data_IF_555391697500
#
_entry.id   IF_555391697500
#
_cell.length_a   1.000
_cell.length_b   1.000
_cell.length_c   1.000
_cell.angle_alpha   90.00
_cell.angle_beta   90.00
_cell.angle_gamma   90.00
#
_symmetry.space_group_name_H-M   'P 1'
#
loop_
_entity.id
_entity.type
_entity.pdbx_description
1 polymer ?
#
# COMPACT_ATOMS: atom_id res chain seq x y z
N UNK A 1 -25.74 -15.60 -23.49
CA UNK A 1 -25.64 -16.95 -22.91
C UNK A 1 -26.76 -16.69 -21.55
N UNK A 2 -27.49 -17.89 -21.25
CA UNK A 2 -28.13 -17.58 -20.27
C UNK A 2 -27.16 -18.54 -18.67
N UNK A 3 -26.46 -18.18 -18.31
CA UNK A 3 -25.62 -18.94 -17.12
C UNK A 3 -27.09 -20.17 -16.57
N UNK A 4 -26.36 -21.03 -15.99
CA UNK A 4 -27.73 -22.25 -15.06
C UNK A 4 -27.71 -21.55 -13.98
N UNK A 5 -29.11 -22.31 -12.99
CA UNK A 5 -29.67 -21.51 -12.45
C UNK A 5 -28.71 -21.72 -10.73
N UNK A 6 -27.98 -22.30 -10.73
CA UNK A 6 -26.44 -22.15 -9.77
C UNK A 6 -25.75 -21.24 -9.93
N UNK A 7 -24.95 -20.97 -11.06
CA UNK A 7 -23.66 -20.09 -11.68
C UNK A 7 -24.58 -18.71 -11.02
N UNK A 8 -26.11 -18.53 -12.17
CA UNK A 8 -26.66 -17.33 -11.87
C UNK A 8 -26.56 -16.62 -10.30
N UNK A 9 -26.92 -17.42 -9.05
CA UNK A 9 -26.52 -16.95 -7.69
C UNK A 9 -25.51 -17.04 -7.36
N UNK A 10 -24.12 -17.85 -7.62
CA UNK A 10 -23.03 -17.52 -7.61
C UNK A 10 -22.73 -16.18 -7.78
N UNK A 11 -23.23 -15.60 -9.04
CA UNK A 11 -22.73 -13.89 -9.57
C UNK A 11 -23.74 -13.46 -9.19
N UNK A 12 -24.67 -13.29 -8.63
CA UNK A 12 -25.31 -12.40 -8.06
C UNK A 12 -25.52 -12.13 -6.51
N UNK A 13 -24.79 -12.91 -5.80
CA UNK A 13 -23.71 -13.12 -4.49
C UNK A 13 -22.75 -11.88 -4.76
N UNK A 14 -21.87 -12.01 -5.43
CA UNK A 14 -20.68 -11.78 -5.67
C UNK A 14 -21.08 -9.72 -6.16
N UNK A 15 -21.96 -9.98 -7.29
CA UNK A 15 -22.41 -8.46 -7.77
C UNK A 15 -22.68 -7.77 -6.51
N UNK A 16 -24.09 -8.26 -5.40
CA UNK A 16 -24.40 -7.54 -4.19
C UNK A 16 -22.91 -7.65 -3.03
N UNK A 17 -21.66 -7.81 -3.19
CA UNK A 17 -20.97 -7.53 -2.14
C UNK A 17 -19.79 -6.48 -3.47
N UNK A 18 -20.48 -6.18 -4.60
CA UNK A 18 -19.24 -5.09 -5.19
C UNK A 18 -19.56 -3.79 -5.42
N UNK A 19 -19.04 -2.72 -4.82
CA UNK A 19 -19.28 -1.03 -5.53
C UNK A 19 -18.72 -0.51 -5.89
N UNK A 20 -19.06 0.55 -6.11
CA UNK A 20 -17.92 1.34 -6.73
C UNK A 20 -17.51 2.66 -6.06
N UNK A 21 -16.23 2.67 -5.62
CA UNK A 21 -15.40 3.94 -4.93
C UNK A 21 -15.30 4.66 -5.98
N UNK A 22 -15.26 6.17 -5.72
CA UNK A 22 -15.29 7.47 -6.37
C UNK A 22 -14.31 7.71 -5.24
N UNK A 23 -12.98 8.62 -5.57
CA UNK A 23 -12.38 9.46 -4.35
C UNK A 23 -12.11 11.02 -5.41
N UNK A 24 -12.22 11.81 -4.61
CA UNK A 24 -11.66 13.21 -4.61
C UNK A 24 -10.57 13.14 -3.65
N UNK A 25 -9.32 13.58 -4.62
CA UNK A 25 -8.32 14.10 -3.73
C UNK A 25 -8.33 16.22 -3.78
N UNK A 26 -8.60 16.95 -2.68
CA UNK A 26 -8.58 18.30 -2.31
C UNK A 26 -7.09 19.11 -2.47
N UNK A 27 -6.24 18.38 -2.47
CA UNK A 27 -4.54 18.71 -2.96
C UNK A 27 -4.03 18.02 -3.62
N UNK A 28 -2.74 18.43 -4.32
CA UNK A 28 -1.62 17.68 -5.27
C UNK A 28 -0.27 17.36 -4.20
N UNK A 29 -0.36 15.75 -4.17
CA UNK A 29 1.17 15.27 -3.60
C UNK A 29 1.81 14.90 -4.37
N UNK A 30 3.25 14.28 -4.54
CA UNK A 30 4.01 13.96 -5.61
C UNK A 30 3.19 12.17 -6.20
N UNK A 31 3.25 12.04 -7.14
CA UNK A 31 2.73 10.95 -8.22
C UNK A 31 1.07 10.31 -7.54
N UNK A 32 0.53 11.51 -7.22
CA UNK A 32 -0.93 11.40 -7.00
C UNK A 32 -1.66 12.45 -8.04
N UNK A 33 -1.53 12.57 -8.87
CA UNK A 33 -2.23 13.34 -10.34
C UNK A 33 -3.70 13.40 -10.40
N UNK A 34 -4.33 13.99 -10.56
CA UNK A 34 -5.72 14.14 -11.22
C UNK A 34 -6.44 14.76 -9.32
N UNK A 35 -7.60 15.19 -9.75
CA UNK A 35 -8.85 15.21 -8.89
C UNK A 35 -9.30 14.25 -8.27
N UNK A 36 -9.77 13.18 -9.37
CA UNK A 36 -10.58 12.18 -8.85
C UNK A 36 -10.23 10.55 -9.52
N UNK A 37 -10.52 9.55 -8.56
CA UNK A 37 -10.12 8.19 -9.12
C UNK A 37 -11.37 7.52 -8.82
N UNK A 38 -11.57 6.51 -9.65
CA UNK A 38 -12.60 5.39 -9.15
C UNK A 38 -12.01 3.96 -9.17
N UNK A 39 -12.30 2.74 -8.78
CA UNK A 39 -12.63 1.61 -9.11
C UNK A 39 -13.34 0.72 -8.05
N UNK A 40 -12.62 -0.62 -7.87
CA UNK A 40 -13.99 -1.67 -7.74
C UNK A 40 -13.53 -1.71 -5.90
N UNK A 41 -15.08 -1.44 -5.02
CA UNK A 41 -14.83 -1.99 -3.88
C UNK A 41 -15.60 -3.17 -3.63
N UNK A 42 -15.27 -3.90 -2.53
CA UNK A 42 -15.79 -5.19 -1.84
C UNK A 42 -16.13 -5.45 -0.68
N UNK A 43 -17.38 -5.03 -0.17
CA UNK A 43 -18.28 -5.20 0.89
C UNK A 43 -17.46 -6.71 1.88
N UNK A 44 -16.69 -5.87 2.74
CA UNK A 44 -16.16 -7.40 3.53
C UNK A 44 -17.18 -7.54 4.56
N UNK A 45 -17.80 -6.30 5.54
CA UNK A 45 -18.58 -6.44 6.65
C UNK A 45 -19.89 -5.27 5.78
N UNK A 46 -20.96 -5.86 5.85
CA UNK A 46 -22.18 -5.04 5.39
C UNK A 46 -22.82 -4.63 6.97
N UNK A 47 -22.27 -4.97 7.97
CA UNK A 47 -23.50 -5.15 9.32
C UNK A 47 -22.67 -3.71 9.74
N UNK A 48 -21.58 -4.01 9.42
CA UNK A 48 -20.75 -2.70 10.34
C UNK A 48 -19.77 -1.55 9.35
N UNK A 49 -20.55 -2.17 8.03
CA UNK A 49 -20.14 -0.45 7.02
C UNK A 49 -18.82 -0.73 6.30
N UNK A 50 -18.35 -1.77 5.88
CA UNK A 50 -16.36 -1.55 6.16
C UNK A 50 -16.02 -2.43 4.70
N UNK A 51 -16.16 -1.81 3.56
CA UNK A 51 -15.72 -1.93 1.80
C UNK A 51 -14.11 -1.76 2.14
N UNK A 52 -13.32 -3.27 1.31
CA UNK A 52 -11.84 -3.29 1.05
C UNK A 52 -11.83 -2.69 -0.66
N UNK A 53 -10.97 -2.03 -0.80
CA UNK A 53 -10.67 -1.30 -1.99
C UNK A 53 -8.67 -1.48 -2.34
N UNK A 54 -8.63 -0.83 -3.22
CA UNK A 54 -6.83 -0.56 -3.56
C UNK A 54 -6.66 0.58 -3.81
N UNK A 55 -5.17 0.39 -3.38
CA UNK A 55 -4.29 2.28 -3.17
C UNK A 55 -4.46 2.85 -4.73
N UNK A 56 -4.61 2.36 -5.83
CA UNK A 56 -5.07 3.30 -6.87
C UNK A 56 -5.96 3.69 -6.75
N UNK A 57 -7.11 3.18 -6.37
CA UNK A 57 -8.60 3.76 -6.12
C UNK A 57 -8.59 4.89 -5.05
N UNK A 58 -7.58 4.50 -4.32
CA UNK A 58 -7.76 5.13 -2.57
C UNK A 58 -6.39 5.56 -2.38
N UNK A 59 -5.77 6.61 -3.26
CA UNK A 59 -4.12 6.63 -3.22
C UNK A 59 -3.69 7.66 -1.57
N UNK A 60 -4.07 8.08 -1.02
CA UNK A 60 -3.83 8.84 -0.10
C UNK A 60 -5.14 8.80 0.63
N UNK A 61 -4.69 8.74 2.48
CA UNK A 61 -5.83 9.07 3.29
C UNK A 61 -6.60 9.65 3.62
N UNK A 62 -6.10 11.11 2.93
CA UNK A 62 -6.50 12.31 3.22
C UNK A 62 -7.38 12.72 2.25
N UNK A 63 -8.39 12.53 2.29
CA UNK A 63 -9.63 12.30 0.71
C UNK A 63 -10.60 12.70 0.80
N UNK A 64 -11.84 12.77 0.03
CA UNK A 64 -13.03 12.28 -0.05
C UNK A 64 -13.34 11.48 -0.65
N UNK A 65 -14.22 10.52 0.19
CA UNK A 65 -14.82 8.89 -0.80
C UNK A 65 -16.31 9.10 -0.80
N UNK A 66 -16.52 8.34 -1.86
CA UNK A 66 -18.01 7.89 -2.36
C UNK A 66 -18.17 6.73 -2.13
N UNK A 67 -18.89 5.80 -1.94
CA UNK A 67 -19.46 4.64 -2.62
C UNK A 67 -20.70 5.09 -3.47
N UNK A 68 -20.73 4.30 -4.84
CA UNK A 68 -21.83 4.76 -5.72
C UNK A 68 -22.26 2.76 -5.40
N UNK A 69 -23.63 2.24 -4.96
CA UNK A 69 -24.56 1.51 -4.90
C UNK A 69 -25.34 0.90 -6.20
N UNK A 70 -25.33 -0.35 -7.01
CA UNK A 70 -26.33 -0.31 -7.73
C UNK A 70 -26.18 0.60 -8.86
N UNK A 71 -25.69 1.24 -9.07
CA UNK A 71 -25.28 2.54 -10.19
C UNK A 71 -26.24 3.83 -9.59
N UNK A 72 -27.13 3.33 -8.25
CA UNK A 72 -28.07 4.71 -8.42
C UNK A 72 -28.27 5.46 -6.89
N UNK A 73 -27.13 4.67 -6.00
CA UNK A 73 -27.67 5.26 -4.24
C UNK A 73 -25.38 5.33 -4.18
N UNK A 74 -25.95 6.99 -3.75
CA UNK A 74 -24.40 7.45 -3.96
C UNK A 74 -23.96 7.31 -2.26
N UNK A 75 -23.46 7.13 -1.47
CA UNK A 75 -23.22 7.42 0.37
C UNK A 75 -21.71 8.05 0.56
N UNK A 76 -21.34 9.08 1.10
CA UNK A 76 -20.37 9.21 1.89
C UNK A 76 -19.37 8.08 2.55
N UNK A 77 -18.11 7.71 2.70
CA UNK A 77 -16.94 6.60 3.12
C UNK A 77 -16.10 7.42 3.59
N UNK A 78 -15.21 7.31 4.88
CA UNK A 78 -14.26 7.13 5.30
C UNK A 78 -12.71 6.61 5.25
N UNK A 79 -11.68 6.30 4.95
CA UNK A 79 -10.65 5.72 5.00
C UNK A 79 -10.06 5.41 6.51
N UNK A 80 -11.14 4.42 6.89
CA UNK A 80 -10.57 3.29 8.05
C UNK A 80 -9.26 3.01 8.44
N UNK A 81 -8.68 2.44 7.16
CA UNK A 81 -7.13 1.99 7.25
C UNK A 81 -6.54 1.92 6.12
N UNK A 82 -5.08 1.94 5.66
CA UNK A 82 -4.37 1.65 4.87
C UNK A 82 -3.11 1.04 5.62
N UNK A 83 -3.16 -0.47 4.16
CA UNK A 83 -1.96 -1.40 4.65
C UNK A 83 -0.63 -0.94 4.24
N UNK A 84 0.16 -0.67 5.38
CA UNK A 84 1.92 0.04 5.01
C UNK A 84 2.20 -0.88 4.21
N UNK A 85 2.23 -2.11 3.83
CA UNK A 85 3.03 -2.60 2.69
C UNK A 85 2.50 -2.87 1.19
N UNK A 86 0.99 -3.31 1.65
CA UNK A 86 0.10 -3.71 0.46
C UNK A 86 -0.82 -2.12 0.09
N UNK A 87 -1.03 -2.42 -1.18
CA UNK A 87 -1.96 -1.72 -2.47
C UNK A 87 -3.09 -1.55 -1.36
N UNK A 88 -3.66 -2.10 -0.37
CA UNK A 88 -4.83 -2.42 -0.10
C UNK A 88 -5.49 -1.77 0.99
N UNK A 89 -6.71 -0.90 0.80
CA UNK A 89 -7.45 0.06 1.88
C UNK A 89 -8.92 -0.53 2.36
N UNK A 90 -9.30 -0.17 3.76
CA UNK A 90 -10.27 -0.11 4.34
C UNK A 90 -11.24 1.16 4.12
N UNK A 91 -12.11 1.13 3.94
CA UNK A 91 -13.42 1.98 3.71
C UNK A 91 -14.19 1.43 4.89
N UNK A 92 -14.80 2.83 5.74
CA UNK A 92 -15.85 2.77 6.25
C UNK A 92 -17.38 3.88 6.11
N UNK A 93 -18.44 2.98 5.93
CA UNK A 93 -19.74 3.62 5.70
C UNK A 93 -20.40 3.42 6.58
N UNK A 94 -21.79 4.66 6.61
CA UNK A 94 -22.73 4.18 7.72
C UNK A 94 -23.77 3.28 6.95
N UNK A 95 -23.85 2.11 7.34
CA UNK A 95 -25.24 1.27 6.82
C UNK A 95 -26.48 1.75 6.67
N UNK A 96 -26.85 2.79 7.64
CA UNK A 96 -28.24 3.08 7.82
C UNK A 96 -28.32 4.15 6.29
N UNK A 97 -27.67 4.94 5.85
CA UNK A 97 -27.58 5.86 4.83
C UNK A 97 -28.35 4.80 3.39
N UNK A 98 -28.04 4.07 3.11
CA UNK A 98 -28.07 2.46 2.35
C UNK A 98 -29.81 2.54 2.11
N UNK A 99 -30.63 3.12 3.21
CA UNK A 99 -32.00 3.02 3.03
C UNK A 99 -32.34 1.45 2.74
N UNK A 100 -32.99 0.92 1.49
CA UNK A 100 -33.61 -0.20 1.24
C UNK A 100 -32.73 -0.61 0.23
N UNK A 101 -31.96 -0.26 -0.29
CA UNK A 101 -30.55 -0.85 -0.91
C UNK A 101 -29.85 -1.77 -0.03
N UNK A 102 -29.87 -3.37 -0.71
CA UNK A 102 -29.07 -4.22 0.30
C UNK A 102 -27.93 -4.64 -0.45
N UNK A 103 -26.80 -4.13 0.20
CA UNK A 103 -25.42 -4.75 0.13
C UNK A 103 -25.30 -6.32 1.25
N UNK A 104 -24.33 -7.09 0.57
CA UNK A 104 -23.98 -8.16 1.47
C UNK A 104 -22.50 -8.27 1.63
N UNK A 105 -22.12 -8.95 2.50
CA UNK A 105 -20.85 -9.20 3.31
C UNK A 105 -20.28 -9.97 2.11
N UNK A 106 -19.18 -9.75 1.28
CA UNK A 106 -18.56 -11.09 0.55
C UNK A 106 -18.26 -12.61 1.59
N UNK A 107 -18.24 -13.43 0.80
CA UNK A 107 -17.92 -14.95 1.55
C UNK A 107 -16.71 -14.93 0.94
N UNK A 108 -15.64 -14.48 2.07
CA UNK A 108 -14.24 -14.44 1.37
C UNK A 108 -13.49 -16.00 2.23
N UNK A 109 -13.07 -16.45 1.22
CA UNK A 109 -12.21 -17.92 1.20
C UNK A 109 -10.36 -17.52 1.26
N UNK A 110 -9.81 -17.82 2.49
CA UNK A 110 -7.96 -17.90 2.61
C UNK A 110 -7.64 -18.88 1.89
N UNK A 111 -8.73 -19.98 1.67
CA UNK A 111 -7.49 -21.08 0.78
C UNK A 111 -6.89 -20.75 -0.18
N UNK A 112 -5.22 -21.18 -0.94
CA UNK A 112 -4.89 -20.81 -2.08
C UNK A 112 -5.60 -21.43 -2.58
N UNK A 113 -5.43 -20.91 -4.42
CA UNK A 113 -5.83 -21.14 -5.92
C UNK A 113 -4.89 -21.47 -6.35
N UNK A 114 -4.45 -22.69 -7.10
CA UNK A 114 -3.52 -23.00 -7.90
C UNK A 114 -3.40 -22.99 -9.14
N UNK A 115 -2.08 -23.10 -10.36
CA UNK A 115 -2.60 -22.35 -11.46
C UNK A 115 -3.04 -23.67 -11.93
N UNK A 116 -4.40 -23.37 -13.07
CA UNK A 116 -4.84 -23.95 -14.01
C UNK A 116 -6.27 -23.87 -13.06
N UNK A 117 -6.87 -23.73 -11.64
CA UNK A 117 -7.89 -23.55 -11.37
C UNK A 117 -9.09 -23.07 -11.88
N UNK A 118 -10.29 -23.40 -12.16
CA UNK A 118 -11.25 -22.35 -12.68
C UNK A 118 -11.82 -21.49 -11.65
N UNK A 119 -11.86 -20.65 -12.08
CA UNK A 119 -12.27 -19.37 -11.43
C UNK A 119 -13.17 -18.76 -12.66
N UNK A 120 -14.40 -17.75 -11.75
CA UNK A 120 -15.34 -16.44 -12.30
C UNK A 120 -14.61 -15.22 -12.04
N UNK A 121 -14.25 -14.56 -12.89
CA UNK A 121 -14.31 -13.01 -12.42
C UNK A 121 -15.89 -12.83 -12.98
N UNK A 122 -15.72 -11.68 -11.74
CA UNK A 122 -16.91 -11.04 -11.65
C UNK A 122 -16.83 -9.54 -11.43
N UNK A 123 -16.90 -8.45 -12.17
CA UNK A 123 -16.72 -7.34 -12.08
C UNK A 123 -17.27 -5.70 -13.00
N UNK A 124 -16.73 -5.06 -12.75
CA UNK A 124 -17.56 -4.17 -13.55
C UNK A 124 -16.26 -3.10 -14.59
N UNK A 125 -17.20 -3.12 -15.88
CA UNK A 125 -15.96 -2.46 -17.08
C UNK A 125 -15.98 -0.99 -16.30
N UNK A 126 -15.15 0.09 -17.58
CA UNK A 126 -14.95 1.38 -16.83
C UNK A 126 -16.56 2.22 -17.52
N UNK A 127 -17.71 1.71 -17.88
CA UNK A 127 -18.83 2.28 -18.11
C UNK A 127 -19.85 1.35 -16.88
N UNK A 128 -18.97 0.51 -15.71
CA UNK A 128 -20.06 0.23 -15.00
C UNK A 128 -20.45 -0.62 -15.42
N UNK A 129 -20.69 -0.92 -16.71
CA UNK A 129 -21.57 -2.42 -16.47
C UNK A 129 -20.62 -3.85 -16.41
N UNK A 130 -21.63 -4.72 -15.57
CA UNK A 130 -21.40 -6.19 -15.46
C UNK A 130 -20.58 -6.70 -16.26
N UNK A 131 -19.80 -7.53 -15.95
CA UNK A 131 -18.49 -8.49 -16.74
C UNK A 131 -18.68 -9.59 -15.82
N UNK A 132 -18.86 -10.53 -16.66
CA UNK A 132 -18.52 -12.34 -15.77
C UNK A 132 -17.87 -12.87 -16.89
N UNK A 133 -16.51 -13.41 -16.60
CA UNK A 133 -15.91 -13.83 -17.91
C UNK A 133 -15.63 -15.63 -16.44
N UNK A 134 -15.81 -16.60 -17.14
CA UNK A 134 -15.17 -18.21 -17.09
C UNK A 134 -13.43 -17.83 -17.18
N UNK A 135 -12.99 -18.25 -16.23
CA UNK A 135 -11.59 -18.27 -16.67
C UNK A 135 -10.59 -19.33 -15.92
N UNK A 136 -9.26 -19.18 -15.95
CA UNK A 136 -8.52 -20.12 -14.82
C UNK A 136 -7.50 -19.30 -14.24
N UNK A 137 -6.60 -19.54 -13.60
CA UNK A 137 -5.12 -19.48 -12.96
C UNK A 137 -4.14 -19.20 -14.02
N UNK A 138 -3.67 -18.43 -14.56
CA UNK A 138 -2.67 -18.88 -15.78
C UNK A 138 -1.57 -18.63 -15.09
N UNK A 139 -1.04 -18.15 -14.13
CA UNK A 139 0.20 -17.90 -12.92
C UNK A 139 0.10 -17.57 -12.09
N UNK A 140 0.88 -17.57 -10.85
CA UNK A 140 1.32 -16.69 -9.92
C UNK A 140 2.34 -16.17 -10.28
N UNK A 141 2.13 -14.41 -9.77
CA UNK A 141 3.78 -13.60 -10.22
C UNK A 141 3.75 -12.98 -9.18
N UNK A 142 4.83 -12.94 -8.51
CA UNK A 142 5.91 -12.37 -7.67
C UNK A 142 5.45 -10.92 -7.83
N UNK A 143 4.81 -10.10 -6.56
CA UNK A 143 4.95 -8.53 -7.11
C UNK A 143 6.48 -7.88 -6.36
N UNK A 144 6.88 -7.75 -7.60
CA UNK A 144 8.25 -7.13 -7.44
C UNK A 144 8.22 -5.74 -8.40
N UNK A 145 7.18 -4.80 -7.84
CA UNK A 145 7.20 -3.28 -8.54
C UNK A 145 8.17 -2.28 -8.09
N UNK A 146 8.53 -1.64 -9.41
CA UNK A 146 9.17 -0.14 -8.63
C UNK A 146 9.26 0.14 -7.55
N UNK A 147 10.16 1.02 -6.76
CA UNK A 147 9.85 2.04 -5.99
C UNK A 147 8.87 3.02 -6.43
N UNK A 148 7.78 3.26 -5.74
CA UNK A 148 6.54 4.31 -6.22
C UNK A 148 7.53 5.97 -5.46
N UNK A 149 6.90 7.01 -6.65
CA UNK A 149 7.12 8.16 -6.72
C UNK A 149 6.26 8.29 -5.30
N UNK A 150 4.92 7.94 -4.85
CA UNK A 150 4.00 7.95 -3.64
C UNK A 150 4.76 7.76 -2.22
N UNK A 151 4.53 8.09 -1.34
CA UNK A 151 5.34 8.39 0.11
C UNK A 151 4.76 6.62 0.44
N UNK A 152 4.91 5.55 0.05
CA UNK A 152 4.92 3.85 0.22
C UNK A 152 5.59 3.29 0.01
N UNK A 153 5.40 2.17 0.65
CA UNK A 153 6.23 0.69 0.58
C UNK A 153 5.92 0.40 -0.55
N UNK A 154 7.67 -0.39 -1.07
CA UNK A 154 7.31 -0.69 -2.58
C UNK A 154 6.75 -2.32 -2.03
N UNK A 155 5.63 -2.81 -3.05
CA UNK A 155 5.15 -4.14 -3.23
C UNK A 155 5.54 -5.02 -3.28
N UNK A 156 6.14 -5.77 -3.07
CA UNK A 156 7.32 -7.18 -2.58
C UNK A 156 6.58 -8.24 -1.62
N UNK A 157 7.15 -9.10 -1.51
CA UNK A 157 6.72 -10.41 -0.72
C UNK A 157 5.51 -11.19 -0.99
N UNK A 158 4.64 -10.85 -2.22
CA UNK A 158 3.43 -11.09 -2.46
C UNK A 158 3.35 -11.72 -3.46
N UNK A 159 2.90 -13.25 -3.79
CA UNK A 159 2.45 -13.42 -4.97
C UNK A 159 1.23 -13.15 -5.47
N UNK A 160 0.64 -12.28 -6.76
CA UNK A 160 -0.68 -11.85 -7.19
C UNK A 160 -1.23 -13.43 -7.87
N UNK A 161 -2.30 -13.16 -8.54
CA UNK A 161 -3.38 -13.91 -9.35
C UNK A 161 -3.41 -13.33 -10.74
N UNK A 162 -2.87 -13.64 -11.87
CA UNK A 162 -3.04 -13.66 -13.18
C UNK A 162 -3.88 -14.52 -13.82
N UNK A 163 -4.81 -14.40 -14.67
CA UNK A 163 -5.94 -15.10 -14.89
C UNK A 163 -5.29 -15.31 -16.65
N UNK A 164 -6.26 -16.53 -17.49
CA UNK A 164 -6.21 -16.53 -18.54
C UNK A 164 -7.02 -15.57 -19.83
N UNK A 165 -7.64 -15.08 -19.17
CA UNK A 165 -8.87 -13.60 -19.77
C UNK A 165 -8.73 -12.64 -19.56
N UNK A 166 -8.52 -11.91 -20.71
CA UNK A 166 -8.52 -10.49 -20.99
C UNK A 166 -9.84 -9.74 -20.05
N UNK A 167 -10.17 -9.06 -18.72
CA UNK A 167 -10.95 -9.13 -17.27
C UNK A 167 -11.56 -7.43 -18.14
N UNK A 168 -10.72 -7.21 -18.62
CA UNK A 168 -11.08 -5.30 -19.27
C UNK A 168 -11.14 -4.29 -18.01
N UNK A 169 -10.06 -4.57 -17.15
CA UNK A 169 -9.61 -3.39 -16.67
C UNK A 169 -10.48 -2.29 -15.79
N UNK A 170 -11.80 -3.02 -15.67
CA UNK A 170 -12.49 -2.64 -14.33
C UNK A 170 -12.44 -2.75 -13.35
N UNK A 171 -12.04 -4.00 -12.85
CA UNK A 171 -11.83 -4.45 -11.41
C UNK A 171 -12.91 -4.87 -10.72
N UNK A 172 -12.48 -6.08 -10.12
CA UNK A 172 -13.84 -6.90 -9.67
C UNK A 172 -13.04 -7.75 -8.34
N UNK A 173 -13.78 -9.45 -8.63
CA UNK A 173 -13.43 -10.15 -7.93
C UNK A 173 -13.07 -11.93 -8.84
N UNK A 174 -11.99 -12.44 -8.24
CA UNK A 174 -12.12 -13.79 -8.69
C UNK A 174 -12.97 -14.64 -7.83
N UNK A 175 -13.84 -15.54 -8.34
CA UNK A 175 -15.14 -16.43 -7.27
C UNK A 175 -14.90 -18.03 -7.59
N UNK A 176 -14.26 -19.04 -6.49
CA UNK A 176 -15.05 -20.40 -6.95
C UNK A 176 -16.33 -20.80 -7.35
N UNK A 177 -16.57 -21.73 -7.63
CA UNK A 177 -17.29 -22.55 -8.30
C UNK A 177 -18.92 -22.48 -6.77
N UNK A 178 -18.35 -22.47 -6.13
CA UNK A 178 -19.19 -22.26 -4.25
C UNK A 178 -19.77 -20.38 -4.44
N UNK A 179 -18.94 -19.57 -5.39
CA UNK A 179 -19.30 -18.21 -4.73
C UNK A 179 -18.06 -17.54 -3.70
N UNK A 180 -17.30 -18.48 -3.32
CA UNK A 180 -16.16 -17.59 -2.88
C UNK A 180 -15.44 -17.00 -3.08
N UNK A 181 -15.96 -15.72 -2.79
CA UNK A 181 -14.20 -14.69 -3.24
C UNK A 181 -12.92 -15.23 -2.75
N UNK A 182 -12.57 -15.46 -4.07
CA UNK A 182 -10.26 -16.09 -3.87
C UNK A 182 -9.98 -14.96 -4.26
N UNK A 183 -9.92 -13.64 -4.48
CA UNK A 183 -9.46 -12.87 -4.74
C UNK A 183 -10.00 -11.19 -4.90
N UNK A 184 -9.34 -10.37 -4.40
CA UNK A 184 -9.69 -8.81 -5.19
C UNK A 184 -8.63 -8.74 -6.04
N UNK A 185 -9.24 -8.46 -7.50
CA UNK A 185 -8.86 -8.19 -8.50
C UNK A 185 -9.41 -6.87 -9.45
N UNK A 186 -7.62 -6.37 -10.28
CA UNK A 186 -7.96 -5.02 -10.44
C UNK A 186 -6.82 -4.16 -11.51
N UNK A 187 -6.79 -3.58 -11.86
CA UNK A 187 -5.12 -2.63 -12.31
C UNK A 187 -4.06 -2.47 -11.53
N UNK A 188 -3.11 -3.11 -11.21
CA UNK A 188 -2.41 -2.60 -10.88
C UNK A 188 -0.99 -1.53 -11.48
N UNK A 189 -1.32 -0.40 -10.78
CA UNK A 189 -0.35 0.54 -11.69
C UNK A 189 1.26 0.95 -10.91
N UNK A 190 1.84 1.06 -11.56
CA UNK A 190 3.19 1.11 -11.31
C UNK A 190 3.91 2.11 -12.09
N UNK A 191 4.85 2.67 -11.69
CA UNK A 191 6.13 3.54 -12.46
C UNK A 191 7.15 2.75 -12.69
N UNK A 192 7.36 2.59 -14.33
CA UNK A 192 8.92 2.23 -15.27
C UNK A 192 9.73 3.24 -15.86
N UNK A 193 10.37 4.06 -14.67
CA UNK A 193 11.26 5.27 -15.62
C UNK A 193 10.16 6.04 -15.43
N UNK A 194 10.25 6.70 -16.55
CA UNK A 194 8.89 7.76 -16.80
C UNK A 194 7.54 7.42 -17.63
N UNK A 195 7.31 5.97 -17.46
CA UNK A 195 6.43 5.42 -17.83
C UNK A 195 5.42 5.08 -16.99
N UNK A 196 4.07 5.26 -16.88
CA UNK A 196 3.11 4.33 -16.39
C UNK A 196 2.85 2.97 -16.94
N UNK A 197 2.85 1.68 -16.23
CA UNK A 197 2.79 0.59 -16.76
C UNK A 197 1.27 -0.32 -15.78
N UNK A 198 0.61 -0.58 -16.36
CA UNK A 198 -0.51 -1.53 -15.89
C UNK A 198 -0.54 -2.86 -16.01
N UNK A 199 -1.12 -3.68 -15.04
CA UNK A 199 -0.97 -5.04 -14.86
C UNK A 199 -2.25 -5.61 -14.19
N UNK A 200 -2.78 -6.33 -14.69
CA UNK A 200 -4.47 -7.26 -14.14
C UNK A 200 -3.69 -8.08 -13.17
N UNK A 201 -4.42 -8.35 -12.04
CA UNK A 201 -3.75 -8.79 -11.25
C UNK A 201 -4.67 -9.33 -9.79
N UNK A 202 -5.15 -10.11 -9.33
CA UNK A 202 -5.68 -10.29 -7.85
C UNK A 202 -4.56 -10.11 -6.31
N UNK A 203 -4.86 -9.79 -5.76
CA UNK A 203 -4.66 -9.86 -4.42
C UNK A 203 -5.11 -11.40 -3.70
N UNK A 204 -4.39 -11.87 -3.61
CA UNK A 204 -5.02 -13.01 -1.98
C UNK A 204 -6.19 -12.59 -1.34
N UNK A 205 -7.24 -13.84 -1.10
CA UNK A 205 -7.84 -13.16 0.07
C UNK A 205 -6.96 -13.50 1.52
N UNK A 206 -5.79 -14.43 1.73
CA UNK A 206 -5.37 -14.71 2.98
C UNK A 206 -4.77 -13.24 3.41
N UNK A 207 -4.11 -12.63 2.49
CA UNK A 207 -3.63 -11.30 2.79
C UNK A 207 -4.66 -10.11 3.11
N UNK A 208 -5.61 -10.05 2.48
CA UNK A 208 -7.11 -9.46 2.80
C UNK A 208 -7.51 -9.50 3.99
N UNK A 209 -7.62 -11.18 4.28
CA UNK A 209 -8.52 -11.70 6.00
C UNK A 209 -7.29 -10.94 6.93
N UNK A 210 -5.85 -10.86 6.56
CA UNK A 210 -5.10 -10.44 8.05
C UNK A 210 -5.41 -9.33 7.97
N UNK A 211 -5.83 -8.46 6.53
CA UNK A 211 -5.56 -7.15 7.22
C UNK A 211 -6.90 -6.80 8.04
N UNK A 212 -8.12 -7.23 7.66
CA UNK A 212 -9.42 -6.93 8.26
C UNK A 212 -9.44 -7.56 9.27
N UNK A 213 -8.71 -8.60 9.70
CA UNK A 213 -8.66 -9.21 10.89
C UNK A 213 -7.71 -8.03 12.21
N UNK A 214 -6.44 -7.85 11.49
CA UNK A 214 -5.66 -6.78 11.99
C UNK A 214 -6.48 -5.76 12.67
N UNK A 215 -7.31 -4.66 11.53
CA UNK A 215 -8.65 -3.65 11.49
C UNK A 215 -9.77 -3.93 12.84
N UNK A 216 -10.27 -5.68 13.05
CA UNK A 216 -10.99 -5.59 14.25
C UNK A 216 -10.86 -6.05 15.60
N UNK A 217 -9.20 -6.76 15.15
CA UNK A 217 -8.54 -6.34 16.77
C UNK A 217 -7.92 -5.05 17.35
N UNK A 218 -8.29 -3.90 16.80
CA UNK A 218 -8.04 -2.46 17.58
C UNK A 218 -9.33 -1.39 16.94
N UNK A 219 -9.83 -1.31 17.98
CA UNK A 219 -10.82 -0.16 17.56
C UNK A 219 -10.48 1.38 17.05
N UNK A 220 -9.22 1.62 17.66
CA UNK A 220 -8.85 2.96 17.68
C UNK A 220 -7.31 3.28 16.77
N UNK A 221 -6.54 2.34 16.69
CA UNK A 221 -5.66 2.16 15.89
C UNK A 221 -4.74 0.66 15.52
N UNK A 222 -5.41 0.57 14.07
CA UNK A 222 -5.08 -0.94 13.88
C UNK A 222 -3.35 -0.72 13.87
N UNK A 223 -2.85 -2.16 13.67
CA UNK A 223 -1.65 -2.07 13.49
C UNK A 223 -1.22 -3.67 12.71
N UNK A 224 -0.31 -3.59 11.32
CA UNK A 224 -0.01 -4.94 10.89
C UNK A 224 1.56 -5.02 11.18
N UNK A 225 2.09 -6.15 10.86
CA UNK A 225 3.13 -6.31 11.16
C UNK A 225 3.84 -6.83 9.51
N UNK A 226 5.28 -7.03 9.34
CA UNK A 226 5.45 -7.37 8.06
C UNK A 226 7.03 -7.93 8.32
N UNK A 227 7.57 -8.36 7.03
CA UNK A 227 8.85 -9.02 7.17
C UNK A 227 10.05 -8.07 7.55
N UNK A 228 9.55 -6.96 6.75
CA UNK A 228 10.58 -5.53 6.44
C UNK A 228 11.75 -6.34 5.92
N UNK A 229 11.47 -6.70 5.26
CA UNK A 229 12.59 -7.45 4.31
C UNK A 229 12.16 -7.96 2.69
N UNK A 230 13.10 -7.74 1.79
CA UNK A 230 12.32 -8.15 0.32
C UNK A 230 13.23 -9.54 0.11
N UNK A 231 12.22 -10.58 -0.54
CA UNK A 231 12.59 -11.37 -1.33
C UNK A 231 12.76 -11.66 -2.77
N UNK A 232 13.23 -12.34 -3.60
CA UNK A 232 12.83 -12.68 -4.98
C UNK A 232 13.49 -13.70 -4.98
N UNK A 233 12.19 -14.66 -5.81
CA UNK A 233 12.50 -16.09 -6.10
C UNK A 233 13.81 -16.03 -7.18
N UNK A 234 15.20 -17.26 -6.63
CA UNK A 234 15.96 -17.33 -7.64
C UNK A 234 15.93 -19.06 -7.99
N UNK A 235 16.45 -19.74 -9.24
CA UNK A 235 16.50 -21.21 -9.45
C UNK A 235 17.11 -21.69 -8.40
N UNK A 236 16.97 -22.83 -7.30
CA UNK A 236 17.41 -23.73 -6.44
C UNK A 236 19.51 -23.73 -6.81
N UNK A 237 19.27 -23.78 -8.31
CA UNK A 237 20.92 -24.08 -8.57
C UNK A 237 21.70 -23.04 -8.46
N UNK A 238 21.02 -21.63 -8.18
CA UNK A 238 22.08 -20.59 -8.64
C UNK A 238 21.66 -20.35 -6.91
N UNK A 239 21.28 -20.40 -5.97
CA UNK A 239 21.09 -20.21 -4.58
C UNK A 239 22.29 -21.66 -4.23
N UNK A 240 22.74 -22.88 -4.53
CA UNK A 240 23.75 -23.20 -4.51
C UNK A 240 24.86 -23.02 -4.84
N UNK A 241 25.02 -22.23 -6.35
CA UNK A 241 26.08 -21.21 -6.46
C UNK A 241 26.39 -20.20 -5.16
N UNK A 242 25.50 -19.65 -4.28
CA UNK A 242 25.51 -18.72 -3.58
C UNK A 242 26.14 -19.21 -2.12
N UNK A 243 26.26 -20.77 -2.20
CA UNK A 243 26.38 -21.35 -0.91
C UNK A 243 25.50 -22.06 -0.21
N UNK A 244 24.07 -21.87 -0.99
CA UNK A 244 23.11 -22.65 0.22
C UNK A 244 24.30 -24.84 -0.16
N UNK A 245 23.71 -24.99 1.16
CA UNK A 245 24.35 -26.38 1.17
C UNK A 245 23.75 -27.73 0.00
N UNK A 246 23.76 -28.54 -0.48
CA UNK A 246 23.54 -29.30 -1.27
C UNK A 246 22.34 -30.55 -0.72
N UNK A 247 22.46 -30.89 0.70
CA UNK A 247 21.72 -31.17 0.66
C UNK A 247 20.53 -30.76 1.34
N UNK A 248 20.65 -29.71 1.69
CA UNK A 248 19.25 -28.02 2.17
C UNK A 248 19.02 -28.16 0.93
N UNK A 249 19.48 -27.75 -0.38
CA UNK A 249 18.44 -27.81 -1.74
C UNK A 249 17.98 -28.88 -2.25
N UNK A 250 18.89 -30.23 -2.22
CA UNK A 250 17.82 -31.38 -2.06
C UNK A 250 16.52 -31.66 -1.43
N UNK A 251 16.77 -31.60 -0.34
CA UNK A 251 15.33 -31.12 0.47
C UNK A 251 14.61 -30.41 0.01
N UNK A 252 15.17 -29.03 -0.38
CA UNK A 252 14.34 -27.87 -1.01
C UNK A 252 13.10 -28.33 -1.89
N UNK A 253 14.04 -29.17 -2.92
CA UNK A 253 13.64 -29.59 -4.52
C UNK A 253 12.83 -30.45 -3.92
N UNK A 254 12.37 -31.16 -3.29
CA UNK A 254 11.14 -32.37 -3.00
C UNK A 254 10.03 -31.75 -2.28
N UNK A 255 9.92 -30.92 -1.90
CA UNK A 255 8.80 -30.01 -1.35
C UNK A 255 8.42 -29.28 -1.71
N UNK A 256 8.93 -28.54 -3.48
CA UNK A 256 8.31 -27.73 -4.31
C UNK A 256 8.91 -28.42 -5.43
N UNK A 257 7.98 -28.52 -6.86
CA UNK A 257 8.32 -28.43 -8.00
C UNK A 257 8.84 -27.84 -8.32
N UNK A 258 8.58 -26.56 -8.33
CA UNK A 258 9.26 -24.80 -9.08
C UNK A 258 10.82 -24.94 -9.28
N UNK A 259 11.53 -25.81 -7.87
CA UNK A 259 12.77 -25.73 -7.59
C UNK A 259 13.07 -24.38 -7.16
N UNK A 260 12.39 -23.45 -6.89
CA UNK A 260 13.18 -21.85 -6.44
C UNK A 260 13.23 -22.08 -5.35
N UNK A 261 14.39 -21.20 -4.32
CA UNK A 261 14.51 -20.37 -3.21
C UNK A 261 14.11 -18.63 -3.59
N UNK A 262 14.12 -18.20 -1.64
CA UNK A 262 13.93 -16.82 -1.74
C UNK A 262 15.77 -16.37 -1.39
N UNK A 263 16.12 -15.12 -2.44
CA UNK A 263 17.12 -14.36 -2.09
C UNK A 263 16.86 -13.17 -1.41
N UNK A 264 17.07 -12.71 0.09
CA UNK A 264 17.01 -11.70 0.69
C UNK A 264 17.37 -10.51 -0.50
N UNK A 265 17.16 -9.53 -1.11
CA UNK A 265 17.39 -8.50 -2.06
C UNK A 265 17.43 -7.19 -1.18
N UNK A 266 16.78 -6.96 -0.12
CA UNK A 266 17.38 -5.54 0.66
C UNK A 266 16.52 -5.83 1.70
N UNK A 267 16.95 -5.33 2.79
CA UNK A 267 16.05 -5.55 4.21
C UNK A 267 15.81 -3.79 4.45
N UNK A 268 14.64 -3.61 5.04
CA UNK A 268 14.55 -2.64 5.41
C UNK A 268 15.42 -1.87 6.72
N UNK A 269 15.84 -0.24 6.17
CA UNK A 269 16.53 0.22 6.84
C UNK A 269 16.01 0.55 8.34
N UNK A 270 16.27 0.13 9.70
CA UNK A 270 16.04 0.75 10.83
C UNK A 270 14.71 -0.30 11.47
N UNK A 271 14.74 -1.27 10.79
CA UNK A 271 13.69 -2.34 10.94
C UNK A 271 14.47 -3.69 11.69
N UNK A 272 14.00 -4.41 12.78
CA UNK A 272 14.20 -5.54 13.50
C UNK A 272 15.00 -6.29 12.27
N UNK A 273 14.59 -6.36 11.46
CA UNK A 273 15.15 -6.81 10.35
C UNK A 273 17.01 -6.96 10.22
N UNK A 274 17.18 -5.52 10.43
CA UNK A 274 18.30 -4.88 9.61
C UNK A 274 19.33 -5.61 10.30
N UNK A 275 19.37 -5.71 11.96
CA UNK A 275 20.53 -6.31 12.37
C UNK A 275 20.60 -7.71 12.36
N UNK A 276 19.61 -8.62 11.99
CA UNK A 276 19.50 -10.30 11.73
C UNK A 276 19.44 -10.74 10.46
N UNK A 277 19.41 -10.22 9.10
CA UNK A 277 19.00 -10.28 7.99
C UNK A 277 20.35 -9.87 7.53
N UNK A 278 20.69 -9.94 5.98
CA UNK A 278 21.44 -9.55 4.98
C UNK A 278 20.85 -9.54 3.83
N UNK A 279 21.38 -8.19 3.11
CA UNK A 279 21.63 -8.93 1.56
C UNK A 279 22.36 -10.28 0.94
N UNK A 280 21.64 -10.75 0.04
CA UNK A 280 22.19 -12.00 -0.55
C UNK A 280 21.89 -13.39 0.98
N UNK A 281 21.33 -13.52 1.65
CA UNK A 281 20.89 -14.53 2.55
C UNK A 281 19.87 -15.17 1.29
N UNK A 282 20.06 -16.79 1.77
CA UNK A 282 19.08 -17.04 1.09
C UNK A 282 18.08 -17.97 1.95
N UNK A 283 16.63 -17.88 2.12
CA UNK A 283 15.91 -18.12 2.90
C UNK A 283 15.48 -19.62 2.60
N UNK A 284 15.49 -20.19 3.96
CA UNK A 284 15.61 -21.76 4.23
C UNK A 284 14.83 -22.12 4.55
N UNK A 285 13.94 -21.51 5.98
CA UNK A 285 12.92 -21.83 6.56
C UNK A 285 12.44 -21.04 7.23
N UNK A 286 11.35 -20.80 7.58
CA UNK A 286 10.23 -19.50 8.38
C UNK A 286 9.55 -20.76 9.34
N UNK A 287 9.59 -20.40 10.63
CA UNK A 287 8.80 -20.96 12.14
C UNK A 287 8.81 -23.10 11.52
N UNK A 288 10.29 -23.23 11.00
CA UNK A 288 10.77 -24.73 10.71
C UNK A 288 10.42 -25.20 9.39
N UNK A 289 9.52 -24.87 8.47
CA UNK A 289 8.67 -25.31 7.28
C UNK A 289 10.00 -24.34 6.52
N UNK A 290 10.19 -25.36 5.03
CA UNK A 290 10.90 -24.63 4.32
C UNK A 290 9.84 -23.51 3.49
N UNK A 291 10.49 -22.82 3.06
CA UNK A 291 10.31 -21.62 2.11
C UNK A 291 10.91 -21.80 0.57
N UNK A 292 10.19 -21.53 -0.48
CA UNK A 292 10.78 -21.69 -1.62
C UNK A 292 9.93 -20.31 -2.81
N UNK A 293 8.76 -19.82 -1.84
CA UNK A 293 8.15 -18.96 -2.98
C UNK A 293 7.29 -17.83 -1.84
N UNK A 294 6.87 -16.70 -2.13
CA UNK A 294 6.78 -15.10 -1.47
C UNK A 294 5.12 -16.08 -1.18
N UNK A 295 4.29 -16.43 -1.46
CA UNK A 295 3.07 -16.66 -1.16
C UNK A 295 2.75 -17.80 0.74
N UNK A 296 4.36 -18.07 0.90
CA UNK A 296 4.31 -18.96 2.17
C UNK A 296 4.77 -18.05 3.44
N UNK A 297 5.39 -16.60 2.92
CA UNK A 297 5.50 -15.65 3.66
C UNK A 297 4.43 -14.89 3.91
N UNK A 298 3.10 -14.94 3.49
CA UNK A 298 1.96 -14.10 3.73
C UNK A 298 1.19 -14.87 5.30
N UNK A 299 0.98 -14.28 6.42
CA UNK A 299 0.02 -14.21 7.24
C UNK A 299 0.91 -14.74 8.16
N UNK A 300 2.26 -14.39 8.30
CA UNK A 300 3.00 -15.63 9.05
C UNK A 300 4.26 -14.25 10.20
N UNK A 301 3.91 -12.59 9.72
CA UNK A 301 4.60 -11.54 10.19
C UNK A 301 3.87 -10.81 11.04
N UNK A 302 3.09 -11.66 12.35
CA UNK A 302 2.05 -10.82 12.79
C UNK A 302 3.33 -9.94 13.75
N UNK A 303 2.14 -8.67 14.52
CA UNK A 303 3.32 -7.78 15.32
C UNK A 303 3.69 -7.89 16.52
N UNK A 304 4.74 -7.94 17.04
CA UNK A 304 5.24 -8.27 18.32
C UNK A 304 5.16 -9.89 18.49
N UNK A 305 4.94 -10.83 17.59
CA UNK A 305 5.29 -11.95 17.48
C UNK A 305 6.57 -13.02 16.90
N UNK A 306 7.24 -13.42 17.78
CA UNK A 306 8.75 -13.74 17.57
C UNK A 306 8.31 -15.03 16.06
N UNK A 307 9.23 -14.88 14.97
CA UNK A 307 9.53 -15.67 14.11
C UNK A 307 10.60 -16.53 13.49
N UNK A 308 10.82 -17.16 13.81
CA UNK A 308 12.22 -18.23 13.85
C UNK A 308 12.45 -17.97 12.35
N UNK A 309 13.50 -17.71 11.83
CA UNK A 309 13.76 -17.73 10.06
C UNK A 309 15.23 -18.40 10.31
N UNK A 310 15.34 -19.57 9.58
CA UNK A 310 16.35 -19.88 8.95
C UNK A 310 17.07 -19.52 7.52
N UNK A 311 18.29 -18.85 7.75
CA UNK A 311 18.91 -18.67 6.10
C UNK A 311 20.42 -19.15 5.47
N UNK A 312 20.44 -19.66 4.88
CA UNK A 312 21.88 -20.01 4.07
C UNK A 312 22.56 -18.85 4.09
N UNK A 313 23.92 -18.46 4.68
CA UNK A 313 24.63 -16.94 4.54
C UNK A 313 26.10 -17.57 4.27
N UNK A 314 26.44 -17.39 3.05
CA UNK A 314 28.40 -17.76 2.79
C UNK A 314 27.88 -18.92 2.59
N UNK A 315 27.52 -19.96 3.02
CA UNK A 315 27.57 -21.35 2.95
C UNK A 315 27.10 -22.08 4.26
N UNK A 316 26.76 -20.95 5.25
CA UNK A 316 26.63 -21.53 6.45
C UNK A 316 24.89 -20.84 6.65
N UNK A 317 24.81 -22.24 7.92
CA UNK A 317 23.00 -22.11 8.13
C UNK A 317 22.93 -21.05 9.09
N UNK A 318 22.42 -20.32 9.23
CA UNK A 318 22.22 -18.98 10.31
C UNK A 318 20.56 -18.63 10.74
N UNK A 319 20.37 -19.19 12.06
CA UNK A 319 19.16 -18.79 12.65
C UNK A 319 18.98 -17.95 13.32
N UNK A 320 18.00 -16.94 12.89
CA UNK A 320 17.66 -15.66 13.52
C UNK A 320 16.08 -15.95 14.05
N UNK A 321 15.45 -14.96 15.27
CA UNK A 321 14.38 -14.69 15.55
C UNK A 321 14.25 -13.20 15.30
N UNK A 322 13.30 -12.69 14.84
CA UNK A 322 12.46 -11.78 14.05
C UNK A 322 11.32 -11.68 14.87
N UNK A 323 11.34 -9.89 15.44
CA UNK A 323 9.99 -9.98 16.47
C UNK A 323 9.66 -8.64 15.28
N UNK A 324 8.48 -9.02 14.29
CA UNK A 324 7.99 -7.44 14.00
C UNK A 324 7.62 -6.51 14.06
N UNK A 325 8.08 -5.35 13.96
CA UNK A 325 7.30 -4.08 14.12
C UNK A 325 5.68 -3.57 13.96
N UNK A 326 5.34 -2.69 15.05
CA UNK A 326 3.64 -2.71 14.87
C UNK A 326 3.81 -1.82 13.55
N UNK A 327 3.24 -1.56 12.41
CA UNK A 327 3.14 -0.33 11.70
C UNK A 327 1.61 0.39 11.70
N UNK A 328 2.10 0.90 12.22
CA UNK A 328 0.25 1.92 12.01
C UNK A 328 -0.41 2.40 10.53
N UNK A 329 -1.75 1.69 10.46
CA UNK A 329 -2.29 1.62 9.26
C UNK A 329 -3.90 3.30 8.98
N UNK A 330 -3.00 4.16 9.64
CA UNK A 330 -3.78 5.51 9.46
C UNK A 330 -3.40 6.10 8.04
N UNK A 331 -2.13 6.03 7.33
CA UNK A 331 -1.80 6.62 6.51
C UNK A 331 -1.59 8.27 6.54
N UNK A 332 -1.79 8.96 5.70
CA UNK A 332 -1.17 9.91 5.34
C UNK A 332 -2.23 10.99 5.82
N UNK A 333 -2.13 11.69 7.53
CA UNK A 333 -3.52 12.20 7.82
C UNK A 333 -3.36 13.86 8.12
N UNK A 334 -1.75 14.63 7.60
CA UNK A 334 -1.62 15.97 8.19
C UNK A 334 -0.64 16.36 6.87
N UNK A 335 -0.99 17.72 6.35
CA UNK A 335 -0.32 18.19 5.18
C UNK A 335 -0.08 19.21 5.62
N UNK A 336 0.67 20.29 5.12
CA UNK A 336 1.02 21.44 5.10
C UNK A 336 1.38 21.96 3.60
N UNK A 337 0.88 22.65 3.06
CA UNK A 337 1.06 23.50 1.74
C UNK A 337 1.47 25.38 2.78
N UNK A 338 3.07 25.49 2.32
CA UNK A 338 3.66 26.33 2.50
C UNK A 338 4.65 26.82 1.58
N UNK A 339 4.81 28.51 1.34
CA UNK A 339 5.19 29.19 0.25
C UNK A 339 5.22 28.00 -1.11
N UNK A 340 4.22 27.74 -1.50
CA UNK A 340 3.94 26.72 -2.38
C UNK A 340 5.03 25.52 -2.77
N UNK A 341 5.03 25.26 -1.51
CA UNK A 341 5.76 23.56 -1.28
C UNK A 341 4.57 22.69 -0.58
N UNK A 342 4.21 21.57 -0.64
CA UNK A 342 3.92 20.41 -0.06
C UNK A 342 4.20 20.18 0.83
N UNK A 343 4.24 19.84 2.40
CA UNK A 343 4.85 19.48 3.67
C UNK A 343 4.35 18.43 4.42
N UNK A 344 5.01 17.50 4.61
CA UNK A 344 4.32 16.22 5.58
C UNK A 344 5.58 16.40 6.92
N UNK A 345 5.06 15.39 7.45
CA UNK A 345 6.20 14.34 8.49
C UNK A 345 7.23 13.44 7.85
N UNK A 346 8.36 12.99 7.83
CA UNK A 346 8.83 12.33 7.28
C UNK A 346 7.93 10.62 7.18
N UNK A 347 7.20 10.25 5.93
CA UNK A 347 6.94 9.15 5.96
C UNK A 347 7.88 8.34 6.03
N UNK A 348 7.53 7.04 7.04
CA UNK A 348 8.28 5.82 7.33
C UNK A 348 8.62 4.95 6.24
N UNK A 349 8.09 5.16 5.19
CA UNK A 349 8.42 3.99 3.95
C UNK A 349 9.39 4.95 3.05
N UNK A 350 9.45 6.36 3.26
CA UNK A 350 10.76 7.18 2.32
C UNK A 350 11.81 7.25 3.17
N UNK A 351 11.63 7.25 4.59
CA UNK A 351 12.78 7.44 5.65
C UNK A 351 13.24 5.64 5.45
N UNK A 352 13.21 4.66 5.28
CA UNK A 352 13.44 3.20 5.15
C UNK A 352 13.30 2.76 4.09
N UNK A 353 13.38 3.65 3.15
CA UNK A 353 13.64 2.98 1.46
C UNK A 353 14.68 3.70 0.85
N UNK A 354 15.10 5.04 1.94
CA UNK A 354 16.22 5.31 1.35
C UNK A 354 17.51 5.26 2.60
N UNK A 355 16.78 4.54 3.66
CA UNK A 355 18.17 4.54 4.81
C UNK A 355 18.27 6.03 5.47
N UNK A 356 17.35 7.02 5.37
CA UNK A 356 17.72 8.02 6.01
C UNK A 356 16.46 8.11 7.89
N UNK A 357 16.86 8.86 8.95
CA UNK A 357 16.01 9.13 10.26
C UNK A 357 14.77 9.62 9.80
N UNK A 358 13.49 9.34 10.07
CA UNK A 358 12.47 9.76 9.99
C UNK A 358 12.66 11.40 10.68
N UNK A 359 13.22 12.29 10.35
CA UNK A 359 13.63 13.53 11.60
C UNK A 359 13.75 14.46 10.10
N UNK A 360 13.01 15.58 10.61
CA UNK A 360 12.74 16.71 9.62
C UNK A 360 11.52 16.92 9.42
N UNK A 361 11.17 17.71 8.38
CA UNK A 361 10.02 17.81 7.22
C UNK A 361 10.15 17.53 6.10
N UNK A 362 9.38 16.69 5.40
CA UNK A 362 9.61 16.06 3.82
C UNK A 362 9.16 17.19 2.97
N UNK A 363 9.62 17.65 1.72
CA UNK A 363 8.97 18.37 0.80
C UNK A 363 8.55 17.38 -0.27
N UNK A 364 7.72 16.79 -0.05
CA UNK A 364 6.86 16.13 -0.80
C UNK A 364 6.64 17.21 -2.34
N UNK A 365 6.05 17.58 -2.59
CA UNK A 365 5.75 18.21 -3.69
C UNK A 365 6.09 20.01 -3.77
N UNK A 366 6.47 20.56 -5.16
CA UNK A 366 6.42 22.33 -4.93
C UNK A 366 5.74 22.59 -6.52
N UNK A 367 4.63 23.73 -6.00
CA UNK A 367 4.01 24.16 -7.08
C UNK A 367 4.78 24.99 -7.98
N UNK A 368 4.60 24.68 -9.17
CA UNK A 368 5.07 25.63 -10.42
C UNK A 368 4.68 27.12 -10.20
N UNK A 369 5.93 27.85 -10.08
CA UNK A 369 5.35 29.56 -9.68
C UNK A 369 5.67 30.09 -8.35
N UNK A 370 5.80 29.09 -7.44
CA UNK A 370 5.97 29.17 -5.97
C UNK A 370 7.25 30.17 -5.29
N UNK A 371 7.89 30.11 -4.69
CA UNK A 371 8.54 30.73 -3.70
C UNK A 371 9.22 29.51 -3.91
N UNK A 372 9.11 28.20 -2.94
CA UNK A 372 9.90 27.34 -2.81
C UNK A 372 10.34 26.77 -4.09
N UNK A 373 9.84 27.06 -5.08
CA UNK A 373 10.38 26.80 -6.82
C UNK A 373 11.38 27.38 -6.99
N UNK A 374 10.46 28.85 -7.00
CA UNK A 374 11.89 29.89 -7.54
C UNK A 374 12.94 30.27 -7.05
N UNK A 375 13.22 30.02 -5.31
CA UNK A 375 14.42 29.73 -4.70
C UNK A 375 14.90 28.24 -4.44
N UNK A 376 14.73 27.35 -5.50
CA UNK A 376 15.17 26.54 -5.72
C UNK A 376 15.45 25.54 -4.20
N UNK A 377 14.50 25.59 -3.17
CA UNK A 377 14.07 24.79 -2.52
C UNK A 377 13.80 23.05 -3.16
N UNK A 378 14.44 21.95 -2.72
CA UNK A 378 14.69 20.63 -3.63
C UNK A 378 13.05 20.04 -3.09
N UNK A 379 12.63 19.04 -4.33
CA UNK A 379 11.69 18.25 -3.84
C UNK A 379 12.32 16.57 -3.40
N UNK A 380 11.77 15.72 -2.36
CA UNK A 380 12.68 14.73 -2.03
C UNK A 380 13.22 15.09 -0.73
N UNK A 381 13.38 16.02 -0.14
CA UNK A 381 14.26 16.94 0.75
C UNK A 381 13.89 16.69 2.15
N UNK A 382 14.23 16.74 3.22
CA UNK A 382 13.84 17.08 4.63
C UNK A 382 14.62 18.40 4.56
N UNK A 383 13.31 19.36 5.55
CA UNK A 383 14.07 20.54 6.03
C UNK A 383 13.87 19.90 7.86
N UNK A 384 15.28 20.42 8.29
CA UNK A 384 15.74 20.29 9.51
C UNK A 384 16.09 21.39 10.38
N UNK A 385 15.68 22.25 9.90
CA UNK A 385 15.85 23.65 10.75
C UNK A 385 15.37 25.05 9.59
N UNK A 386 14.76 26.09 10.29
CA UNK A 386 14.14 27.19 10.05
C UNK A 386 15.01 28.10 10.78
N UNK A 387 15.64 29.18 10.07
CA UNK A 387 15.86 30.70 10.71
C UNK A 387 17.07 30.46 11.97
N UNK A 388 17.87 28.93 12.39
CA UNK A 388 18.58 28.48 13.06
C UNK A 388 17.79 27.88 14.13
N UNK A 389 16.75 27.82 13.62
CA UNK A 389 15.74 26.89 15.18
C UNK A 389 15.41 25.38 14.57
N UNK A 390 15.68 24.13 14.85
CA UNK A 390 15.60 22.67 14.48
C UNK A 390 13.78 22.68 14.57
N UNK A 391 13.91 21.78 13.03
CA UNK A 391 12.56 21.68 12.69
C UNK A 391 12.16 19.90 12.95
N UNK A 392 12.20 19.31 13.98
CA UNK A 392 12.41 17.75 13.74
C UNK A 392 10.71 17.01 13.46
N UNK A 393 10.18 17.77 13.25
CA UNK A 393 8.71 16.98 12.90
C UNK A 393 7.83 18.52 12.28
N UNK A 394 6.79 18.71 11.72
CA UNK A 394 5.43 19.69 10.95
C UNK A 394 5.43 20.51 12.14
N UNK A 395 5.47 19.86 13.50
CA UNK A 395 4.85 20.54 14.24
C UNK A 395 5.51 21.50 14.45
N UNK A 396 6.94 21.10 15.00
CA UNK A 396 7.99 21.99 15.56
C UNK A 396 8.43 23.11 14.22
N UNK A 397 8.43 22.49 12.98
CA UNK A 397 8.09 23.30 11.34
C UNK A 397 7.27 24.98 11.87
N UNK A 398 5.69 23.96 11.88
CA UNK A 398 5.04 25.56 11.73
C UNK A 398 4.61 26.36 13.15
N UNK A 399 5.16 26.17 14.33
CA UNK A 399 5.84 26.39 15.58
C UNK A 399 6.61 28.17 14.57
N UNK A 400 7.87 27.99 13.85
CA UNK A 400 8.61 28.72 13.75
C UNK A 400 7.67 29.08 12.35
N UNK A 401 6.83 28.68 11.32
CA UNK A 401 6.48 29.20 10.19
C UNK A 401 5.19 30.05 10.57
N UNK A 402 4.62 30.18 11.61
CA UNK A 402 3.79 30.93 12.05
C UNK A 402 4.31 32.37 12.08
N UNK A 403 5.11 32.97 12.67
CA UNK A 403 6.29 33.71 12.94
C UNK A 403 6.52 34.46 11.69
N UNK A 404 6.48 34.06 10.77
CA UNK A 404 6.85 34.37 9.31
C UNK A 404 5.94 35.65 9.01
N UNK A 405 6.16 36.47 8.59
CA UNK A 405 5.02 37.60 7.75
C UNK A 405 5.03 37.70 6.04
N UNK A 406 4.56 37.93 5.74
CA UNK A 406 4.84 38.35 4.25
C UNK A 406 5.71 39.17 3.65
N UNK A 407 6.39 38.44 2.45
CA UNK A 407 7.68 39.48 2.11
C UNK A 407 8.90 38.62 3.48
N UNK A 408 8.92 38.18 4.15
CA UNK A 408 9.71 37.66 5.05
C UNK A 408 10.93 36.91 4.82
N UNK A 409 11.99 36.76 4.97
CA UNK A 409 13.27 35.91 4.50
C UNK A 409 13.15 34.61 5.26
N UNK A 410 13.31 33.08 4.83
CA UNK A 410 13.54 32.24 5.52
C UNK A 410 14.45 31.66 5.37
N UNK A 411 15.59 31.26 6.20
CA UNK A 411 16.35 30.43 5.67
C UNK A 411 16.46 28.87 6.07
N UNK A 412 16.58 27.63 5.75
CA UNK A 412 16.20 26.86 5.84
C UNK A 412 16.87 25.85 5.60
N UNK A 413 17.73 24.67 6.11
CA UNK A 413 18.71 24.20 5.78
C UNK A 413 18.09 22.41 5.76
N UNK A 414 18.65 22.51 4.59
CA UNK A 414 17.75 21.15 3.98
C UNK A 414 18.87 19.74 3.99
N UNK A 415 18.38 18.40 3.96
CA UNK A 415 19.29 17.24 3.33
C UNK A 415 18.45 16.33 2.41
N UNK A 416 19.12 16.07 0.96
CA UNK A 416 18.13 15.00 0.47
C UNK A 416 18.44 13.86 0.84
N UNK A 417 17.45 12.73 0.79
CA UNK A 417 17.65 11.27 0.62
C UNK A 417 18.79 10.64 0.46
N UNK A 418 19.79 11.07 -0.40
CA UNK A 418 21.03 10.58 0.09
C UNK A 418 21.85 11.40 0.44
N UNK A 419 21.67 11.99 1.45
CA UNK A 419 22.42 12.59 2.45
C UNK A 419 23.24 14.30 2.25
N UNK A 420 22.86 14.79 1.04
CA UNK A 420 24.04 15.89 0.33
C UNK A 420 23.04 16.95 1.51
N UNK A 421 23.30 18.01 2.32
CA UNK A 421 23.35 18.76 2.29
C UNK A 421 23.30 20.41 1.89
N UNK A 422 22.21 21.51 1.91
CA UNK A 422 21.90 22.44 1.50
C UNK A 422 21.58 23.83 2.21
N UNK A 423 21.83 24.74 2.37
CA UNK A 423 21.26 26.25 2.42
C UNK A 423 20.08 26.58 1.39
N UNK A 424 18.93 27.08 1.57
CA UNK A 424 18.00 27.56 0.81
C UNK A 424 17.71 28.92 1.69
N UNK A 425 17.49 30.26 0.87
CA UNK A 425 17.10 31.17 1.79
C UNK A 425 16.12 31.71 0.20
N UNK A 426 14.76 31.76 1.05
CA UNK A 426 13.32 31.76 0.21
C UNK A 426 13.02 33.15 0.49
N UNK A 427 12.37 33.95 -0.22
CA UNK A 427 11.42 35.13 0.83
C UNK A 427 10.08 34.71 0.07
N UNK A 428 8.89 34.77 1.25
CA UNK A 428 7.79 34.48 1.20
C UNK A 428 6.86 35.88 0.79
N UNK A 429 5.96 35.29 -0.16
CA UNK A 429 4.47 35.37 -0.62
C UNK A 429 2.84 34.90 -0.29
N UNK A 430 3.13 35.58 1.37
CA UNK A 430 1.63 34.50 1.46
C UNK A 430 0.49 35.00 0.74
N UNK A 431 0.35 35.84 0.13
CA UNK A 431 -0.91 36.55 -0.37
C UNK A 431 -1.46 35.57 -1.53
N UNK A 432 -0.06 35.22 -2.61
CA UNK A 432 -0.54 34.09 -3.56
C UNK A 432 -0.68 32.96 -3.16
N UNK A 433 0.89 32.57 -2.07
CA UNK A 433 0.94 31.29 -1.49
C UNK A 433 0.60 31.49 -0.50
N UNK A 434 -0.54 31.23 0.67
CA UNK A 434 -0.92 31.05 1.49
C UNK A 434 -0.36 30.09 2.50
N UNK A 435 -0.43 30.63 3.73
CA UNK A 435 -0.31 28.80 4.36
C UNK A 435 -1.60 28.13 4.60
N UNK A 436 -1.51 26.91 3.94
CA UNK A 436 -2.73 25.97 4.62
C UNK A 436 -2.42 24.72 5.21
N UNK A 437 -2.70 24.14 6.66
CA UNK A 437 -2.65 23.11 6.68
C UNK A 437 -4.20 22.28 6.41
N UNK A 438 -4.02 21.31 5.95
CA UNK A 438 -5.40 20.04 5.91
C UNK A 438 -4.85 18.92 6.17
N UNK A 439 -6.35 18.78 7.64
CA UNK A 439 -5.51 17.02 8.14
C UNK A 439 -6.77 16.78 8.74
N UNK A 440 -7.01 15.52 9.37
CA UNK A 440 -7.87 14.63 9.57
C UNK A 440 -8.08 15.18 11.01
N UNK A 441 -9.16 15.17 11.90
CA UNK A 441 -9.78 15.08 13.00
C UNK A 441 -10.65 13.91 13.01
N UNK A 442 -10.39 13.51 13.98
CA UNK A 442 -11.45 12.33 14.63
C UNK A 442 -13.03 13.28 15.08
N UNK A 443 -14.36 12.57 13.95
CA UNK A 443 -15.39 13.16 14.49
C UNK A 443 -15.84 14.23 13.70
N UNK A 444 -14.61 15.14 12.84
CA UNK A 444 -14.85 15.96 12.06
C UNK A 444 -14.51 15.75 10.51
N UNK A 445 -13.52 14.38 10.43
CA UNK A 445 -13.48 14.73 9.38
C UNK A 445 -12.42 15.27 9.12
N UNK A 446 -11.63 15.46 7.25
CA UNK A 446 -10.20 16.27 6.77
C UNK A 446 -11.14 17.39 7.20
N UNK A 447 -10.32 18.56 7.21
CA UNK A 447 -10.57 20.08 6.59
C UNK A 447 -9.17 20.73 6.88
N UNK A 448 -9.43 21.31 6.22
CA UNK A 448 -8.77 22.75 5.46
C UNK A 448 -8.95 24.09 6.64
N UNK A 449 -7.28 24.37 7.05
CA UNK A 449 -7.44 25.69 7.31
C UNK A 449 -6.50 26.51 6.85
N UNK A 450 -6.86 27.85 6.69
CA UNK A 450 -5.97 28.92 6.60
C UNK A 450 -5.08 29.47 7.68
N UNK A 451 -4.00 29.48 7.77
CA UNK A 451 -3.24 29.71 8.81
C UNK A 451 -2.31 31.51 9.17
N UNK A 452 -2.74 31.86 7.85
CA UNK A 452 -2.36 33.46 7.83
C UNK A 452 -2.94 34.41 7.17
#
# INVERSE_FOLDING_TARGET
MTLPTHERRTVEHALASLVRVETGVPYTIEGVRGESYFGPGLVVDAEQGLVLTDRNTVPIALVDVSLVVAGSVEIPAEVAAVHPHHGLVLLKYDPALLGTTALRSAMLDAEPIDVGDPVTYVGRDGDDRVVVLETSVARLVDADLPISSRPRFREANLALYEVSADTGSGGGVLVDKKGRVRSLFGSLSFDEGSKTRERDAGYPVRVIQDFIDAYRASESSPVVGGPEFEVVPIRLVKAVDLGLPTDVADAMAQTDERREALLVRRVTWGAPAADLLKTGDVLVRVNGEFVTHTDQLQGVFHPQQPVSIEVSRKGELVSVELTPRALGTSGLRDVVVWAGATLTDVPLEVAAQHGVAPEGVYVDLRFRGSPALRFGLGRSVLIYEVNGQPTPDLEAFMSVADGLEDGASARLRTRSLNGREAVVALSLDLRDWPTRRIRWEDQRGWYRQRLD
#
